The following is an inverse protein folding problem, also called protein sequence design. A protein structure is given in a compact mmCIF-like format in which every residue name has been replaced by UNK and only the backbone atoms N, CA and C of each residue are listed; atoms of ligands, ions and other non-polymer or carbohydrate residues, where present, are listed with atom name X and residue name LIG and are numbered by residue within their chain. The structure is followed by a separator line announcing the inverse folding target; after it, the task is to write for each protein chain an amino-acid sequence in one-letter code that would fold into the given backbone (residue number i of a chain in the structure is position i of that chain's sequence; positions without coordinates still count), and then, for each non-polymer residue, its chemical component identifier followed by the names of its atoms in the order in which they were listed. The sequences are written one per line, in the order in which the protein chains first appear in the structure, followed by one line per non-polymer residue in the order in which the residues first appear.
data_IF_612843762482
#
_entry.id   IF_612843762482
#
_cell.length_a   1.000
_cell.length_b   1.000
_cell.length_c   1.000
_cell.angle_alpha   90.00
_cell.angle_beta   90.00
_cell.angle_gamma   90.00
#
_symmetry.space_group_name_H-M   'P 1'
#
loop_
_entity.id
_entity.type
_entity.pdbx_description
1 polymer ?
#
# COMPACT_ATOMS: atom_id res chain seq x y z
N UNK A 1 -2.84 1.97 8.07
CA UNK A 1 -2.55 2.87 6.96
C UNK A 1 -2.81 2.19 5.63
N UNK A 2 -2.80 2.97 4.55
CA UNK A 2 -3.03 2.41 3.22
C UNK A 2 -1.75 2.06 2.51
N UNK A 3 -0.68 1.87 3.27
CA UNK A 3 0.60 1.52 2.69
C UNK A 3 0.57 0.20 1.96
N UNK A 4 -0.44 -0.62 2.26
CA UNK A 4 -0.59 -1.93 1.63
C UNK A 4 -1.67 -1.90 0.56
N UNK A 5 -1.77 -0.78 -0.14
CA UNK A 5 -2.78 -0.62 -1.19
C UNK A 5 -2.14 -0.13 -2.49
N UNK A 6 -2.07 -1.01 -3.48
CA UNK A 6 -1.49 -0.66 -4.77
C UNK A 6 -2.18 0.55 -5.37
N UNK A 7 -3.38 0.84 -4.88
CA UNK A 7 -4.15 1.98 -5.38
C UNK A 7 -3.25 3.20 -5.57
N UNK A 8 -2.35 3.43 -4.62
CA UNK A 8 -1.44 4.56 -4.70
C UNK A 8 0.00 4.08 -4.87
N UNK A 9 0.38 3.06 -4.10
CA UNK A 9 1.73 2.51 -4.17
C UNK A 9 1.69 1.01 -4.40
N UNK A 10 1.95 0.23 -3.35
CA UNK A 10 1.94 -1.21 -3.44
C UNK A 10 1.34 -1.84 -2.19
N UNK A 11 0.73 -3.01 -2.35
CA UNK A 11 0.11 -3.71 -1.23
C UNK A 11 1.16 -4.39 -0.36
N UNK A 12 2.10 -3.59 0.15
CA UNK A 12 3.16 -4.11 1.01
C UNK A 12 2.62 -4.46 2.39
N UNK A 13 3.01 -3.66 3.38
CA UNK A 13 2.56 -3.90 4.74
C UNK A 13 1.83 -2.71 5.32
N UNK A 14 2.54 -1.60 5.49
CA UNK A 14 1.93 -0.39 6.04
C UNK A 14 0.63 -0.05 5.33
#
# INVERSE_FOLDING_TARGET
RGGRLYRRRFVVGR
#
